data_IF_095931892735
#
_entry.id   IF_095931892735
#
_cell.length_a   1.000
_cell.length_b   1.000
_cell.length_c   1.000
_cell.angle_alpha   90.00
_cell.angle_beta   90.00
_cell.angle_gamma   90.00
#
_symmetry.space_group_name_H-M   'P 1'
#
loop_
_entity.id
_entity.type
_entity.pdbx_description
1 polymer ?
#
# COMPACT_ATOMS: atom_id res chain seq x y z
N UNK A 1 3.13 18.36 5.66
CA UNK A 1 2.13 18.86 7.02
C UNK A 1 1.40 17.36 7.04
N UNK A 2 1.51 17.18 8.25
CA UNK A 2 0.54 15.42 8.77
C UNK A 2 -0.92 16.09 7.82
N UNK A 3 -1.33 14.90 7.23
CA UNK A 3 -2.79 15.36 6.83
C UNK A 3 -3.85 14.32 8.39
N UNK A 4 -4.06 15.12 9.05
CA UNK A 4 -5.06 14.35 9.98
C UNK A 4 -5.70 13.83 9.91
N UNK A 5 -6.14 12.69 10.48
CA UNK A 5 -7.04 11.44 10.08
C UNK A 5 -8.30 12.19 10.12
N UNK A 6 -9.24 12.10 9.12
CA UNK A 6 -10.55 12.35 9.41
C UNK A 6 -11.70 12.86 10.89
N UNK A 7 -12.72 13.22 10.90
CA UNK A 7 -13.48 12.92 12.18
C UNK A 7 -13.35 11.45 12.93
N UNK A 8 -12.52 11.92 14.44
CA UNK A 8 -12.25 10.62 14.91
C UNK A 8 -12.95 9.10 15.19
N UNK A 9 -14.63 9.29 14.52
CA UNK A 9 -15.09 7.77 14.14
C UNK A 9 -14.59 7.40 13.07
N UNK A 10 -14.25 7.67 12.10
CA UNK A 10 -13.37 7.46 10.96
C UNK A 10 -11.93 7.03 10.92
N UNK A 11 -11.14 7.69 11.68
CA UNK A 11 -10.09 7.33 12.11
C UNK A 11 -10.01 5.79 12.59
N UNK A 12 -10.58 5.91 13.69
CA UNK A 12 -10.67 4.34 14.44
C UNK A 12 -11.19 3.42 13.38
N UNK A 13 -12.03 3.53 12.14
CA UNK A 13 -12.50 2.26 11.17
C UNK A 13 -11.52 2.10 10.18
N UNK A 14 -10.43 3.50 10.12
CA UNK A 14 -9.44 3.24 9.32
C UNK A 14 -8.07 2.45 9.89
N UNK A 15 -7.99 2.81 11.11
CA UNK A 15 -7.09 2.03 12.20
C UNK A 15 -6.95 0.34 11.69
N UNK A 16 -8.35 -0.17 12.44
CA UNK A 16 -9.17 -1.49 12.24
C UNK A 16 -9.14 -2.02 10.79
N UNK A 17 -9.24 -1.26 9.95
CA UNK A 17 -9.38 -1.53 8.19
C UNK A 17 -7.63 -2.01 7.83
N UNK A 18 -6.90 -1.19 8.43
CA UNK A 18 -5.60 -1.59 8.00
C UNK A 18 -4.78 -2.61 9.00
N UNK A 19 -5.01 -2.98 9.90
CA UNK A 19 -4.74 -4.44 10.61
C UNK A 19 -5.45 -5.30 10.28
N UNK A 20 -6.57 -5.47 9.58
CA UNK A 20 -7.13 -6.50 8.88
C UNK A 20 -6.82 -6.78 7.60
N UNK A 21 -6.21 -5.75 6.84
CA UNK A 21 -5.57 -5.70 5.39
C UNK A 21 -4.23 -6.34 5.36
N UNK A 22 -3.02 -5.94 6.92
CA UNK A 22 -1.74 -6.25 7.23
C UNK A 22 -1.87 -7.88 7.54
N UNK A 23 -3.53 -8.62 8.04
CA UNK A 23 -3.83 -9.99 8.53
C UNK A 23 -3.90 -10.64 6.68
N UNK A 24 -4.15 -9.79 5.96
CA UNK A 24 -4.33 -10.66 4.67
C UNK A 24 -5.68 -10.57 4.32
N UNK A 25 -6.41 -9.89 4.78
CA UNK A 25 -7.70 -9.48 4.75
C UNK A 25 -8.03 -8.86 3.26
N UNK A 26 -8.79 -9.27 2.27
CA UNK A 26 -9.55 -8.37 0.93
C UNK A 26 -10.32 -7.32 1.48
N UNK A 27 -9.88 -6.66 0.60
CA UNK A 27 -10.85 -5.25 0.55
C UNK A 27 -11.89 -5.00 1.05
N UNK A 28 -12.85 -6.00 0.65
CA UNK A 28 -13.80 -6.41 0.89
C UNK A 28 -14.11 -6.44 2.13
N UNK A 29 -13.93 -7.55 2.36
CA UNK A 29 -14.11 -8.23 3.66
C UNK A 29 -13.36 -7.28 4.97
N UNK A 30 -12.52 -6.46 4.79
CA UNK A 30 -12.12 -5.60 5.48
C UNK A 30 -13.31 -4.38 5.92
N UNK A 31 -13.25 -3.69 4.54
CA UNK A 31 -14.74 -2.77 4.68
C UNK A 31 -15.62 -3.51 5.13
N UNK A 32 -16.63 -4.40 5.20
CA UNK A 32 -17.67 -4.81 5.77
C UNK A 32 -17.39 -4.95 7.40
N UNK A 33 -16.64 -6.04 7.29
CA UNK A 33 -16.06 -5.77 9.16
C UNK A 33 -15.61 -4.77 9.59
N UNK A 34 -15.53 -3.56 9.43
CA UNK A 34 -15.33 -2.07 9.88
C UNK A 34 -16.69 -1.40 9.10
N UNK A 35 -17.72 -1.92 8.73
CA UNK A 35 -18.67 -1.02 8.74
C UNK A 35 -18.93 0.13 7.57
N UNK A 36 -18.21 -0.02 6.60
CA UNK A 36 -18.05 0.68 5.44
C UNK A 36 -18.62 0.30 3.96
N UNK A 37 -18.57 1.47 3.51
CA UNK A 37 -18.72 0.53 1.65
C UNK A 37 -17.44 0.15 0.90
N UNK A 38 -18.07 -0.86 0.09
CA UNK A 38 -17.01 -1.41 -0.61
C UNK A 38 -16.20 -0.35 -1.27
N UNK A 39 -16.94 1.06 -2.11
CA UNK A 39 -15.82 1.99 -2.84
C UNK A 39 -15.40 2.80 -1.73
N UNK A 40 -15.47 3.14 -0.32
CA UNK A 40 -14.38 3.74 0.81
C UNK A 40 -13.53 2.85 1.13
N UNK A 41 -13.51 1.64 1.34
CA UNK A 41 -12.64 0.44 1.05
C UNK A 41 -11.54 0.81 0.32
N UNK A 42 -12.17 0.59 -1.07
CA UNK A 42 -11.27 0.81 -2.35
C UNK A 42 -10.59 2.06 -2.41
N UNK A 43 -11.01 3.33 -2.40
CA UNK A 43 -10.40 4.67 -1.65
C UNK A 43 -9.54 4.66 -0.76
N UNK A 44 -9.81 3.89 0.74
CA UNK A 44 -8.59 3.87 1.32
C UNK A 44 -7.49 3.19 0.63
N UNK A 45 -7.33 2.04 0.15
CA UNK A 45 -6.42 1.05 -0.52
C UNK A 45 -5.64 2.22 -1.38
N UNK A 46 -6.21 2.69 -2.48
CA UNK A 46 -6.22 3.52 -3.79
C UNK A 46 -5.71 4.95 -3.68
N UNK A 47 -5.92 5.66 -3.24
CA UNK A 47 -6.83 7.33 -3.15
C UNK A 47 -7.72 7.43 -3.76
N UNK A 48 -8.19 8.49 -3.77
CA UNK A 48 -9.30 9.25 -5.01
C UNK A 48 -9.18 10.59 -5.25
N UNK A 49 -10.22 11.23 -6.84
CA UNK A 49 -9.59 12.74 -7.18
C UNK A 49 -10.63 12.79 -6.84
N UNK A 50 -10.63 14.65 -5.91
CA UNK A 50 -11.92 15.17 -5.18
C UNK A 50 -12.85 15.81 -6.69
N UNK A 51 -13.63 16.58 -6.32
CA UNK A 51 -14.28 16.98 -7.28
C UNK A 51 -15.02 18.49 -7.14
N UNK A 52 -15.38 19.37 -7.64
CA UNK A 52 -16.08 20.35 -7.68
C UNK A 52 -16.28 21.62 -8.85
N UNK A 53 -17.62 20.84 -9.17
CA UNK A 53 -17.87 21.28 -10.09
C UNK A 53 -17.72 20.90 -11.83
N UNK A 54 -17.67 19.10 -11.57
CA UNK A 54 -17.46 18.50 -12.54
C UNK A 54 -15.96 18.87 -12.86
N UNK A 55 -14.87 19.59 -12.23
CA UNK A 55 -13.36 19.60 -12.41
C UNK A 55 -13.07 18.96 -11.14
N UNK A 56 -11.64 18.54 -11.24
CA UNK A 56 -10.44 18.00 -10.35
C UNK A 56 -10.12 18.81 -9.46
N UNK A 57 -10.27 18.90 -8.37
CA UNK A 57 -9.82 19.96 -7.06
C UNK A 57 -8.72 19.46 -6.20
N UNK A 58 -8.82 18.29 -6.24
CA UNK A 58 -7.41 17.21 -5.62
C UNK A 58 -7.21 16.01 -5.18
N UNK A 59 -6.38 15.70 -4.87
CA UNK A 59 -6.01 14.52 -4.74
C UNK A 59 -6.09 13.61 -3.08
N UNK A 60 -6.69 12.88 -2.79
CA UNK A 60 -6.98 12.27 -1.25
C UNK A 60 -5.66 11.14 -1.77
N UNK A 61 -4.11 11.09 -1.08
CA UNK A 61 -3.75 9.55 -1.08
C UNK A 61 -4.37 8.73 -0.49
N UNK A 62 -4.09 7.14 -1.13
CA UNK A 62 -4.51 5.55 0.07
C UNK A 62 -3.98 5.95 1.03
N UNK A 63 -4.25 5.39 2.13
CA UNK A 63 -4.19 5.05 3.65
C UNK A 63 -2.35 4.35 3.72
N UNK A 64 -1.54 5.20 4.10
CA UNK A 64 -0.09 4.18 4.64
C UNK A 64 -0.20 2.43 4.88
N UNK A 65 0.02 2.01 3.94
CA UNK A 65 0.37 0.51 4.49
C UNK A 65 1.11 0.36 5.42
N UNK A 66 0.59 -0.18 6.68
CA UNK A 66 1.29 -0.01 8.02
C UNK A 66 2.36 -0.65 8.09
N UNK A 67 2.91 -2.14 7.21
CA UNK A 67 4.24 -2.67 6.56
C UNK A 67 4.31 -3.37 5.30
N UNK A 68 5.45 -2.71 4.86
CA UNK A 68 5.76 -4.53 3.32
C UNK A 68 5.35 -5.05 4.30
N UNK A 69 4.82 -6.43 3.75
CA UNK A 69 4.72 -7.94 4.37
C UNK A 69 6.33 -8.12 4.53
N UNK A 70 6.82 -7.91 5.88
CA UNK A 70 8.38 -8.75 5.92
C UNK A 70 8.72 -9.99 4.82
N UNK A 71 9.22 -9.97 3.86
CA UNK A 71 9.74 -11.30 3.17
C UNK A 71 10.30 -12.22 4.00
N UNK A 72 10.06 -13.28 3.82
CA UNK A 72 10.91 -14.68 4.47
C UNK A 72 12.38 -13.99 3.43
N UNK A 73 13.28 -14.81 4.44
CA UNK A 73 14.42 -14.83 4.33
C UNK A 73 15.37 -16.00 2.93
N UNK A 74 14.31 -16.92 2.84
CA UNK A 74 14.08 -17.93 1.86
C UNK A 74 13.94 -17.17 0.43
N UNK A 75 13.37 -15.99 0.31
CA UNK A 75 12.95 -14.92 -1.06
C UNK A 75 13.95 -13.69 -0.93
N UNK A 76 14.57 -13.06 -1.89
CA UNK A 76 14.71 -11.82 -2.29
C UNK A 76 14.17 -10.86 -1.78
N UNK A 77 14.79 -10.12 -0.73
CA UNK A 77 14.31 -9.05 -0.20
C UNK A 77 13.66 -7.91 -1.36
N UNK A 78 13.56 -6.82 -0.91
CA UNK A 78 13.76 -5.44 -2.07
C UNK A 78 15.04 -5.06 -2.04
N UNK A 79 15.84 -4.94 -1.36
CA UNK A 79 17.26 -4.56 -1.49
C UNK A 79 18.31 -5.67 -2.34
N UNK A 80 17.83 -6.67 -2.69
CA UNK A 80 18.88 -7.88 -3.01
C UNK A 80 18.13 -7.72 -4.72
N UNK A 81 17.02 -7.18 -4.27
CA UNK A 81 16.35 -7.12 -5.95
C UNK A 81 16.80 -5.86 -6.68
N UNK A 82 16.69 -4.67 -6.01
CA UNK A 82 17.22 -3.64 -6.72
C UNK A 82 18.97 -3.49 -7.40
N UNK A 83 19.82 -4.39 -6.42
CA UNK A 83 21.22 -4.70 -7.06
C UNK A 83 21.48 -5.63 -7.98
N UNK A 84 20.75 -6.54 -7.95
CA UNK A 84 20.78 -7.53 -8.83
C UNK A 84 20.11 -7.29 -10.54
N UNK A 85 18.92 -5.88 -10.47
CA UNK A 85 18.51 -4.90 -11.43
C UNK A 85 19.66 -4.33 -11.69
N UNK A 86 20.39 -3.67 -10.55
CA UNK A 86 21.75 -2.57 -11.26
C UNK A 86 22.65 -3.10 -11.77
N UNK A 87 23.11 -4.66 -11.31
CA UNK A 87 23.62 -5.30 -12.04
C UNK A 87 23.62 -5.62 -13.10
N UNK A 88 22.64 -6.06 -13.66
CA UNK A 88 21.73 -6.59 -14.76
C UNK A 88 21.72 -5.34 -15.70
N UNK A 89 21.78 -4.32 -15.20
CA UNK A 89 22.01 -2.86 -15.88
C UNK A 89 23.21 -2.54 -16.70
N UNK A 90 24.35 -2.92 -15.91
CA UNK A 90 26.11 -2.88 -15.80
C UNK A 90 26.31 -3.81 -16.94
N UNK A 91 25.25 -4.79 -17.12
CA UNK A 91 25.73 -5.70 -18.15
C UNK A 91 26.23 -6.90 -17.59
N UNK A 92 25.92 -7.65 -16.21
CA UNK A 92 26.62 -8.81 -15.82
C UNK A 92 25.11 -9.83 -16.13
N UNK A 93 26.09 -10.79 -16.55
CA UNK A 93 25.08 -12.36 -16.59
C UNK A 93 24.63 -12.96 -15.20
N UNK A 94 23.69 -13.61 -15.43
CA UNK A 94 22.70 -14.24 -14.19
C UNK A 94 23.69 -14.71 -13.25
N UNK A 95 24.51 -15.71 -14.28
CA UNK A 95 26.06 -16.60 -13.67
C UNK A 95 27.01 -15.62 -13.00
N UNK A 96 26.95 -14.01 -13.21
CA UNK A 96 28.13 -13.35 -12.49
C UNK A 96 27.36 -12.89 -11.59
N UNK A 97 26.32 -12.55 -11.46
CA UNK A 97 25.65 -12.03 -10.40
C UNK A 97 25.17 -12.99 -8.88
N UNK A 98 24.82 -14.16 -9.86
CA UNK A 98 24.93 -15.43 -8.35
C UNK A 98 26.23 -15.91 -8.09
N UNK A 99 27.23 -15.22 -8.47
CA UNK A 99 28.82 -16.08 -7.79
C UNK A 99 29.07 -14.38 -6.68
N UNK A 100 28.56 -13.64 -6.97
CA UNK A 100 29.10 -12.75 -5.55
C UNK A 100 27.81 -12.89 -4.74
#
# INVERSE_FOLDING_TARGET
MKKGPGRRPLSAKRQRFMELRERGWSIQAAAREVGVSRTAGNNWVRGYKTYRAGQVTGFVPALERLVVREISSRYLSQDERIEIADLQLQGLSVREIGRR
#
